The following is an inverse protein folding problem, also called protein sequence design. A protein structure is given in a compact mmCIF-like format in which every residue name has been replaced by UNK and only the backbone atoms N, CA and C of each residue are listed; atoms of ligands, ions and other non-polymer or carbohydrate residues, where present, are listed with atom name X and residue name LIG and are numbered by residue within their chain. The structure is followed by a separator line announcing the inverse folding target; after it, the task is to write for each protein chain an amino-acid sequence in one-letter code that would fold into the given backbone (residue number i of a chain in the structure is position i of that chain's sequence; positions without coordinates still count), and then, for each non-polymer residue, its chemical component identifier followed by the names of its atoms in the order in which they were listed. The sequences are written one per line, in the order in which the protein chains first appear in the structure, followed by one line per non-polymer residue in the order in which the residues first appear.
data_IF_642824823105
#
_entry.id   IF_642824823105
#
_cell.length_a   1.000
_cell.length_b   1.000
_cell.length_c   1.000
_cell.angle_alpha   90.00
_cell.angle_beta   90.00
_cell.angle_gamma   90.00
#
_symmetry.space_group_name_H-M   'P 1'
#
loop_
_entity.id
_entity.type
_entity.pdbx_description
1 polymer ?
#
# COMPACT_ATOMS: atom_id res chain seq x y z
N UNK A 1 -12.25 -22.60 -14.79
CA UNK A 1 -10.70 -23.92 -15.49
C UNK A 1 -10.93 -22.63 -16.85
N UNK A 2 -8.99 -21.81 -16.94
CA UNK A 2 -8.70 -20.99 -17.63
C UNK A 2 -7.63 -21.55 -18.86
N UNK A 3 -8.27 -21.75 -20.13
CA UNK A 3 -7.65 -22.08 -20.97
C UNK A 3 -5.89 -22.16 -20.51
N UNK A 4 -5.17 -23.75 -20.76
CA UNK A 4 -4.41 -23.64 -21.12
C UNK A 4 -3.17 -22.57 -21.52
N UNK A 5 -3.20 -22.62 -22.74
CA UNK A 5 -2.81 -21.31 -24.38
C UNK A 5 -2.47 -19.99 -23.23
N UNK A 6 -3.81 -19.08 -22.66
CA UNK A 6 -3.53 -18.19 -21.72
C UNK A 6 -3.20 -17.61 -20.87
N UNK A 7 -2.38 -19.15 -19.85
CA UNK A 7 -1.92 -19.23 -19.14
C UNK A 7 -0.53 -18.79 -19.55
N UNK A 8 -0.13 -19.93 -20.85
CA UNK A 8 1.36 -19.44 -21.32
C UNK A 8 1.57 -18.00 -21.79
N UNK A 9 0.64 -17.25 -22.31
CA UNK A 9 0.90 -15.99 -22.64
C UNK A 9 0.73 -15.14 -21.85
N UNK A 10 -0.18 -15.16 -20.87
CA UNK A 10 0.52 -14.50 -19.18
C UNK A 10 1.57 -14.44 -18.94
N UNK A 11 1.86 -15.57 -18.50
CA UNK A 11 3.60 -15.98 -18.15
C UNK A 11 4.55 -15.49 -19.13
N UNK A 12 4.63 -15.41 -20.69
CA UNK A 12 5.53 -15.20 -20.96
C UNK A 12 5.58 -13.26 -21.14
N UNK A 13 4.03 -12.88 -21.10
CA UNK A 13 4.23 -11.47 -20.93
C UNK A 13 4.81 -10.68 -19.70
N UNK A 14 4.88 -11.69 -18.33
CA UNK A 14 5.53 -11.60 -17.12
C UNK A 14 6.85 -11.94 -17.29
N UNK A 15 7.57 -12.97 -18.01
CA UNK A 15 8.63 -13.46 -18.01
C UNK A 15 9.64 -12.09 -18.74
N UNK A 16 8.79 -12.03 -19.56
CA UNK A 16 9.50 -10.27 -20.24
C UNK A 16 9.86 -9.26 -19.76
N UNK A 17 9.12 -9.22 -18.29
CA UNK A 17 9.72 -7.94 -17.51
C UNK A 17 10.88 -8.63 -16.50
N UNK A 18 11.06 -9.53 -16.36
CA UNK A 18 12.08 -10.49 -15.14
C UNK A 18 13.38 -10.76 -16.72
N UNK A 19 14.31 -10.28 -16.86
CA UNK A 19 15.60 -10.35 -17.65
C UNK A 19 16.38 -11.42 -16.61
N UNK A 20 15.88 -12.45 -16.76
CA UNK A 20 16.41 -13.22 -16.34
C UNK A 20 17.11 -14.71 -17.31
N UNK A 21 18.62 -14.50 -17.55
CA UNK A 21 19.94 -15.21 -18.39
C UNK A 21 19.81 -15.97 -17.55
N UNK A 22 19.23 -17.30 -17.99
CA UNK A 22 19.34 -18.60 -18.01
C UNK A 22 20.20 -19.47 -19.39
N UNK A 23 21.01 -20.28 -19.00
CA UNK A 23 21.87 -20.37 -20.08
C UNK A 23 21.66 -22.03 -20.86
N UNK A 24 20.77 -22.45 -20.65
CA UNK A 24 20.17 -23.93 -20.91
C UNK A 24 18.24 -24.15 -21.68
N UNK A 25 18.35 -23.05 -22.48
CA UNK A 25 17.53 -23.63 -23.57
C UNK A 25 17.80 -23.01 -25.49
N UNK A 26 18.45 -23.30 -26.00
CA UNK A 26 18.83 -23.30 -26.96
C UNK A 26 17.80 -23.86 -28.29
N UNK A 27 16.31 -23.13 -27.90
CA UNK A 27 15.83 -23.30 -29.08
C UNK A 27 15.11 -21.52 -28.91
N UNK A 28 16.05 -21.02 -29.76
CA UNK A 28 15.63 -19.65 -30.03
C UNK A 28 14.82 -19.51 -31.37
N UNK A 29 13.40 -19.04 -31.88
CA UNK A 29 12.32 -18.78 -32.32
C UNK A 29 12.93 -17.70 -32.92
N UNK A 30 13.66 -17.27 -33.74
CA UNK A 30 14.23 -16.72 -34.23
C UNK A 30 13.11 -15.61 -34.91
N UNK A 31 12.73 -14.90 -34.09
CA UNK A 31 11.69 -13.82 -34.58
C UNK A 31 12.76 -12.84 -35.63
N UNK A 32 12.32 -13.49 -36.79
CA UNK A 32 13.04 -13.01 -37.97
C UNK A 32 12.52 -11.00 -37.77
N UNK A 33 13.11 -10.52 -37.19
CA UNK A 33 13.27 -9.02 -36.85
C UNK A 33 13.04 -8.06 -38.24
N UNK A 34 14.21 -8.69 -39.26
CA UNK A 34 14.16 -7.90 -40.27
C UNK A 34 12.80 -7.90 -40.95
N UNK A 35 11.77 -8.59 -40.83
CA UNK A 35 10.55 -7.91 -41.29
C UNK A 35 9.49 -6.85 -40.87
N UNK A 36 9.92 -6.44 -39.36
CA UNK A 36 9.40 -6.01 -38.25
C UNK A 36 9.75 -4.08 -37.92
N UNK A 37 11.02 -4.01 -38.48
CA UNK A 37 11.95 -2.54 -38.12
C UNK A 37 12.24 -2.09 -39.79
N UNK A 38 10.73 -1.04 -39.77
CA UNK A 38 11.17 -0.12 -40.96
C UNK A 38 11.51 1.21 -40.05
N UNK A 39 12.78 1.28 -39.81
CA UNK A 39 13.52 2.68 -39.39
C UNK A 39 12.97 3.97 -40.12
N UNK A 40 12.07 4.00 -40.74
CA UNK A 40 11.55 5.45 -41.22
C UNK A 40 10.44 5.30 -40.52
N UNK A 41 9.81 4.99 -40.06
CA UNK A 41 8.37 5.24 -38.92
C UNK A 41 8.85 5.39 -37.62
N UNK A 42 8.60 6.35 -37.04
CA UNK A 42 8.70 6.40 -35.33
C UNK A 42 7.95 5.97 -34.68
N UNK A 43 6.75 5.70 -35.39
CA UNK A 43 5.84 4.75 -34.54
C UNK A 43 6.27 3.14 -33.67
N UNK A 44 5.37 3.24 -32.48
CA UNK A 44 5.74 1.96 -31.96
C UNK A 44 5.01 0.91 -32.67
N UNK A 45 5.59 -0.39 -32.98
CA UNK A 45 4.67 -1.09 -33.51
C UNK A 45 4.54 -1.68 -32.70
N UNK A 46 3.09 -1.97 -32.46
CA UNK A 46 2.55 -2.66 -31.61
C UNK A 46 2.28 -4.18 -32.83
N UNK A 47 2.55 -5.31 -32.27
CA UNK A 47 1.77 -6.68 -33.10
C UNK A 47 0.77 -6.23 -33.85
N UNK A 48 0.28 -6.92 -34.67
CA UNK A 48 -0.85 -7.10 -34.95
C UNK A 48 -2.35 -8.09 -34.13
N UNK A 49 -2.85 -7.70 -33.31
CA UNK A 49 -3.15 -8.32 -32.13
C UNK A 49 -4.42 -9.04 -32.83
N UNK A 50 -4.60 -10.40 -32.87
CA UNK A 50 -6.10 -10.85 -33.14
C UNK A 50 -7.26 -10.09 -32.37
N UNK A 51 -8.45 -10.53 -33.03
CA UNK A 51 -9.88 -9.62 -32.61
C UNK A 51 -10.32 -10.47 -31.25
N UNK A 52 -9.53 -11.55 -31.28
CA UNK A 52 -9.82 -12.41 -29.43
C UNK A 52 -8.98 -11.84 -28.54
N UNK A 53 -7.89 -11.90 -29.10
CA UNK A 53 -6.81 -10.87 -28.39
C UNK A 53 -6.97 -9.67 -27.65
N UNK A 54 -7.88 -9.12 -28.54
CA UNK A 54 -8.03 -7.45 -28.09
C UNK A 54 -9.30 -7.53 -27.42
N UNK A 55 -10.22 -7.98 -27.39
CA UNK A 55 -11.34 -8.66 -26.67
C UNK A 55 -11.18 -9.05 -25.30
N UNK A 56 -9.95 -9.78 -25.15
CA UNK A 56 -9.59 -10.30 -23.46
C UNK A 56 -8.64 -9.15 -22.98
N UNK A 57 -8.13 -8.33 -23.46
CA UNK A 57 -7.25 -7.23 -23.44
C UNK A 57 -8.56 -6.32 -22.80
N UNK A 58 -10.01 -6.18 -23.62
CA UNK A 58 -10.69 -5.28 -23.46
C UNK A 58 -11.45 -5.49 -21.95
N UNK A 59 -11.39 -6.71 -22.00
CA UNK A 59 -12.05 -7.18 -20.43
C UNK A 59 -11.40 -7.35 -19.40
N UNK A 60 -9.89 -7.76 -19.43
CA UNK A 60 -8.99 -7.04 -18.56
C UNK A 60 -8.81 -5.98 -18.18
N UNK A 61 -8.67 -4.73 -18.71
CA UNK A 61 -9.16 -3.45 -18.70
C UNK A 61 -10.27 -2.95 -17.98
N UNK A 62 -11.63 -3.72 -18.63
CA UNK A 62 -12.79 -3.61 -17.97
C UNK A 62 -12.83 -3.69 -16.77
N UNK A 63 -12.31 -4.88 -16.01
CA UNK A 63 -12.42 -5.27 -14.76
C UNK A 63 -11.50 -4.55 -14.06
N UNK A 64 -10.23 -4.21 -14.32
CA UNK A 64 -9.17 -3.26 -13.58
C UNK A 64 -10.17 -2.07 -13.22
N UNK A 65 -10.07 -1.89 -14.63
CA UNK A 65 -11.03 0.21 -14.42
C UNK A 65 -12.11 -0.05 -13.13
N UNK A 66 -13.20 -1.28 -13.13
CA UNK A 66 -14.13 -1.11 -12.61
C UNK A 66 -13.64 -1.89 -10.94
N UNK A 67 -12.75 -2.17 -10.81
CA UNK A 67 -11.69 -2.36 -9.26
C UNK A 67 -11.34 -0.99 -8.83
N UNK A 68 -11.10 -0.28 -10.04
CA UNK A 68 -9.94 0.60 -9.42
C UNK A 68 -11.44 1.99 -8.70
N UNK A 69 -12.31 1.92 -9.93
CA UNK A 69 -13.69 2.74 -9.47
C UNK A 69 -14.47 2.62 -8.31
N UNK A 70 -14.48 1.35 -7.96
CA UNK A 70 -15.18 0.55 -6.70
C UNK A 70 -14.28 0.94 -5.77
N UNK A 71 -12.52 0.95 -6.02
CA UNK A 71 -11.92 1.06 -4.40
C UNK A 71 -12.24 2.78 -4.14
N UNK A 72 -11.97 3.40 -5.34
CA UNK A 72 -11.87 4.95 -5.20
C UNK A 72 -13.65 5.65 -4.40
N UNK A 73 -14.04 4.71 -4.64
CA UNK A 73 -15.70 5.01 -4.33
C UNK A 73 -15.95 4.53 -2.60
N UNK A 74 -15.01 3.09 -2.17
CA UNK A 74 -15.19 3.13 -1.09
C UNK A 74 -14.46 3.81 -0.38
N UNK A 75 -13.20 4.27 -1.03
CA UNK A 75 -12.53 5.39 -0.26
C UNK A 75 -13.13 6.73 -0.11
N UNK A 76 -13.98 6.97 -1.08
CA UNK A 76 -14.71 8.50 -0.88
C UNK A 76 -16.30 8.55 0.62
N UNK A 77 -16.22 7.00 0.07
CA UNK A 77 -17.36 6.94 1.42
C UNK A 77 -17.19 6.98 2.79
N UNK A 78 -16.12 6.39 2.99
CA UNK A 78 -15.12 6.18 4.54
C UNK A 78 -14.87 7.52 4.59
N UNK A 79 -14.31 8.30 3.41
CA UNK A 79 -13.37 9.85 3.75
C UNK A 79 -14.99 10.93 4.32
N UNK A 80 -15.59 10.69 3.67
CA UNK A 80 -16.99 11.24 3.90
C UNK A 80 -17.61 10.76 5.28
N UNK A 81 -18.00 9.46 5.18
CA UNK A 81 -18.68 8.90 6.57
C UNK A 81 -17.16 9.50 7.85
N UNK A 82 -15.87 9.34 7.56
CA UNK A 82 -15.31 9.42 9.15
C UNK A 82 -15.51 10.95 9.73
N UNK A 83 -15.69 11.86 8.33
CA UNK A 83 -15.34 13.18 8.76
C UNK A 83 -16.46 13.32 9.92
N UNK A 84 -17.50 13.29 9.93
CA UNK A 84 -18.82 13.80 10.61
C UNK A 84 -18.22 13.51 12.48
N UNK A 85 -17.86 12.15 12.59
CA UNK A 85 -17.15 11.44 13.84
C UNK A 85 -16.03 12.47 14.27
N UNK A 86 -15.08 12.93 13.35
CA UNK A 86 -13.77 13.42 13.80
C UNK A 86 -13.91 14.73 14.73
N UNK A 87 -13.32 14.84 15.46
CA UNK A 87 -13.26 16.07 16.46
C UNK A 87 -11.96 16.75 16.74
N UNK A 88 -11.34 17.70 16.59
CA UNK A 88 -10.08 18.22 16.77
C UNK A 88 -9.79 18.14 18.03
N UNK A 89 -7.90 17.09 18.48
CA UNK A 89 -7.65 16.80 19.60
C UNK A 89 -6.64 17.83 19.93
N UNK A 90 -7.20 19.23 19.87
CA UNK A 90 -6.24 20.30 20.56
C UNK A 90 -4.92 20.04 22.07
N UNK A 91 -5.73 19.32 23.11
CA UNK A 91 -4.63 18.68 23.82
C UNK A 91 -3.75 18.12 23.61
N UNK A 92 -3.65 17.42 22.61
CA UNK A 92 -2.77 16.72 21.67
C UNK A 92 -1.49 17.95 21.40
N UNK A 93 -2.05 19.30 20.81
CA UNK A 93 -1.08 19.67 20.34
C UNK A 93 0.06 19.83 20.56
N UNK A 94 0.88 20.09 21.96
CA UNK A 94 1.56 20.18 22.44
C UNK A 94 2.72 18.89 22.50
N UNK A 95 2.36 18.07 22.46
CA UNK A 95 2.73 16.45 22.58
C UNK A 95 3.18 16.09 21.31
N UNK A 96 2.26 16.81 20.14
CA UNK A 96 2.38 16.03 18.79
C UNK A 96 3.70 17.18 18.10
N UNK A 97 3.64 18.37 18.84
CA UNK A 97 4.96 19.22 17.86
C UNK A 97 6.35 18.82 18.99
N UNK A 98 6.41 18.38 20.22
CA UNK A 98 7.43 17.60 20.89
C UNK A 98 7.40 16.07 20.47
N UNK A 99 6.79 15.22 20.05
CA UNK A 99 6.95 14.22 19.11
C UNK A 99 7.71 14.14 18.22
N UNK A 100 7.15 15.19 17.06
CA UNK A 100 7.61 15.46 15.68
C UNK A 100 9.06 16.38 15.81
N UNK A 101 9.60 16.82 16.60
CA UNK A 101 10.58 17.81 16.77
C UNK A 101 11.71 16.31 17.74
N UNK A 102 11.40 15.86 18.28
CA UNK A 102 12.24 14.14 18.39
C UNK A 102 12.58 13.39 17.16
N UNK A 103 11.58 13.00 16.51
CA UNK A 103 11.40 12.28 15.40
C UNK A 103 12.20 12.76 14.30
N UNK A 104 12.30 14.24 14.33
CA UNK A 104 12.72 14.58 13.09
C UNK A 104 11.80 14.89 12.00
N UNK A 105 10.74 14.68 12.41
CA UNK A 105 9.68 14.85 11.60
C UNK A 105 9.22 16.12 10.84
N UNK A 106 9.57 16.41 9.61
CA UNK A 106 9.21 17.57 9.18
C UNK A 106 7.62 17.64 8.40
N UNK A 107 7.21 16.98 8.25
CA UNK A 107 5.49 16.81 7.80
C UNK A 107 4.56 17.55 9.00
N UNK A 108 3.73 18.27 8.31
CA UNK A 108 2.50 18.41 9.87
C UNK A 108 1.66 17.53 9.97
N UNK A 109 1.44 17.07 11.09
CA UNK A 109 0.26 16.16 11.39
C UNK A 109 -0.72 16.42 12.40
N UNK A 110 -1.91 16.47 11.71
CA UNK A 110 -3.18 16.89 12.62
C UNK A 110 -3.88 15.40 13.36
N UNK A 111 -4.24 15.77 14.89
CA UNK A 111 -5.13 14.50 15.12
C UNK A 111 -6.36 14.99 15.59
N UNK A 112 -6.89 13.53 15.45
CA UNK A 112 -8.35 13.97 15.63
C UNK A 112 -9.19 12.54 16.58
N UNK A 113 -10.06 12.79 17.38
CA UNK A 113 -10.95 12.27 18.13
C UNK A 113 -11.90 11.36 17.10
N UNK A 114 -12.07 10.42 17.15
CA UNK A 114 -13.23 9.25 16.68
C UNK A 114 -14.02 8.57 18.13
N UNK A 115 -14.83 8.65 18.09
CA UNK A 115 -15.72 8.18 19.21
C UNK A 115 -16.36 6.66 18.44
N UNK A 116 -16.08 6.17 17.66
CA UNK A 116 -16.73 5.13 17.01
C UNK A 116 -16.39 3.94 17.38
N UNK A 117 -15.43 3.74 18.31
CA UNK A 117 -14.29 2.71 19.00
C UNK A 117 -13.66 1.72 17.77
N UNK A 118 -12.88 2.97 16.83
CA UNK A 118 -11.77 2.30 15.89
C UNK A 118 -11.03 2.07 16.69
N UNK A 119 -9.75 1.20 16.11
CA UNK A 119 -8.35 1.17 16.78
C UNK A 119 -7.55 2.45 15.85
N UNK A 120 -6.61 3.47 16.70
CA UNK A 120 -5.61 4.11 15.60
C UNK A 120 -5.47 3.97 15.02
N UNK A 121 -5.34 5.27 13.76
CA UNK A 121 -4.54 5.18 12.70
C UNK A 121 -4.64 6.22 11.50
N UNK A 122 -3.33 6.09 10.97
CA UNK A 122 -3.50 7.09 10.09
C UNK A 122 -3.80 6.89 8.92
N UNK A 123 -4.33 8.55 8.58
CA UNK A 123 -5.08 8.67 7.17
C UNK A 123 -4.25 10.02 6.92
N UNK A 124 -4.21 10.03 5.28
CA UNK A 124 -3.70 10.78 4.44
C UNK A 124 -2.18 10.59 4.01
N UNK A 125 -1.90 10.74 2.74
CA UNK A 125 -0.36 10.85 2.45
C UNK A 125 -0.28 12.45 2.65
N UNK A 126 -0.36 13.33 1.91
CA UNK A 126 0.11 14.80 1.74
C UNK A 126 0.20 15.34 2.92
N UNK A 127 -0.59 15.34 3.50
CA UNK A 127 -1.42 15.94 4.97
C UNK A 127 -1.79 14.52 5.93
N UNK A 128 -0.99 14.07 7.00
CA UNK A 128 -1.20 12.59 6.87
C UNK A 128 -2.09 13.56 8.49
N UNK A 129 -3.14 12.74 9.02
CA UNK A 129 -3.66 12.91 10.18
C UNK A 129 -3.84 11.33 10.97
N UNK A 130 -3.82 11.55 12.58
CA UNK A 130 -3.84 10.49 13.30
C UNK A 130 -4.92 11.02 13.79
N UNK A 131 -5.92 9.80 13.70
CA UNK A 131 -6.83 9.07 13.92
C UNK A 131 -6.75 8.56 15.57
N UNK A 132 -7.49 9.27 17.25
CA UNK A 132 -7.40 8.24 17.95
C UNK A 132 -8.76 7.79 17.98
N UNK A 133 -8.94 7.56 19.28
CA UNK A 133 -9.88 7.11 19.86
C UNK A 133 -10.16 7.73 21.26
N UNK A 134 -10.99 8.26 21.24
CA UNK A 134 -11.31 8.90 23.07
C UNK A 134 -11.29 8.33 24.03
N UNK A 135 -11.00 6.73 24.26
CA UNK A 135 -10.92 5.94 25.47
C UNK A 135 -9.78 5.64 25.51
N UNK A 136 -8.26 6.26 24.81
CA UNK A 136 -6.92 6.24 25.07
C UNK A 136 -6.68 6.83 26.46
N UNK A 137 -6.28 6.15 27.38
CA UNK A 137 -5.56 6.45 28.88
C UNK A 137 -4.28 7.88 28.02
N UNK A 138 -3.97 8.38 28.58
CA UNK A 138 -3.02 9.58 28.67
C UNK A 138 -1.70 8.88 28.81
N UNK A 139 -1.61 7.53 28.98
CA UNK A 139 -0.11 7.27 28.91
C UNK A 139 0.20 6.63 28.26
N UNK A 140 -0.77 5.88 27.27
CA UNK A 140 -1.13 4.84 26.64
C UNK A 140 -0.65 6.01 25.18
N UNK A 141 -1.27 6.83 25.31
CA UNK A 141 -1.50 8.34 24.35
C UNK A 141 -0.33 8.43 23.41
N UNK A 142 0.59 8.71 24.27
CA UNK A 142 2.01 9.11 23.68
C UNK A 142 2.59 8.03 22.75
N UNK A 143 2.37 6.79 22.97
CA UNK A 143 3.31 5.47 22.87
C UNK A 143 2.31 5.26 21.65
N UNK A 144 1.48 5.45 21.55
CA UNK A 144 0.21 4.92 20.61
C UNK A 144 0.90 6.63 19.36
N UNK A 145 0.91 7.59 19.70
CA UNK A 145 1.37 8.77 18.48
C UNK A 145 2.34 8.16 18.14
N UNK A 146 3.59 7.90 18.30
CA UNK A 146 4.60 7.94 18.57
C UNK A 146 4.58 6.46 17.67
N UNK A 147 3.73 5.56 17.58
CA UNK A 147 3.81 4.26 16.66
C UNK A 147 3.42 5.00 15.34
N UNK A 148 2.45 5.72 15.34
CA UNK A 148 1.37 6.08 14.14
C UNK A 148 2.92 7.07 13.70
N UNK A 149 3.20 7.71 14.19
CA UNK A 149 4.41 9.45 13.89
C UNK A 149 5.44 8.02 13.13
N UNK A 150 5.93 6.83 13.47
CA UNK A 150 6.42 5.78 12.99
C UNK A 150 6.78 5.72 11.66
N UNK A 151 4.97 5.11 11.36
CA UNK A 151 4.56 4.95 9.97
C UNK A 151 4.21 6.10 9.04
N UNK A 152 4.30 7.41 9.70
CA UNK A 152 4.23 8.38 8.50
C UNK A 152 5.53 8.56 8.32
N UNK A 153 6.81 8.26 9.61
CA UNK A 153 8.06 8.48 8.72
C UNK A 153 8.44 7.75 7.93
N UNK A 154 7.90 6.26 8.33
CA UNK A 154 8.44 5.21 7.42
C UNK A 154 7.87 5.58 5.66
N UNK A 155 6.70 6.56 5.41
CA UNK A 155 6.16 5.92 4.66
C UNK A 155 5.14 5.01 4.02
N UNK A 156 4.91 3.77 4.80
CA UNK A 156 4.24 3.39 4.78
C UNK A 156 2.48 3.04 4.23
N UNK A 157 2.14 4.45 3.89
CA UNK A 157 0.95 4.55 3.44
C UNK A 157 1.32 5.11 2.16
N UNK A 158 2.58 5.24 1.97
CA UNK A 158 2.57 5.55 0.08
C UNK A 158 2.79 3.85 -0.36
N UNK A 159 3.85 2.90 0.38
CA UNK A 159 3.88 1.90 0.03
C UNK A 159 2.65 0.91 0.15
N UNK A 160 1.62 0.81 0.94
CA UNK A 160 0.91 0.57 0.76
C UNK A 160 -0.31 0.86 -0.53
N UNK A 161 -0.59 1.89 -1.13
CA UNK A 161 -1.13 2.46 -1.54
C UNK A 161 -0.27 2.16 -3.44
N UNK A 162 0.70 2.17 -3.44
CA UNK A 162 1.47 1.52 -4.26
C UNK A 162 1.31 -0.09 -4.58
N UNK A 163 1.51 -0.91 -3.26
CA UNK A 163 1.17 -2.14 -3.13
C UNK A 163 -0.68 -2.07 -3.88
N UNK A 164 -1.29 -1.59 -3.23
CA UNK A 164 -2.92 -1.48 -3.85
C UNK A 164 -2.73 -1.40 -5.22
N UNK A 165 -1.88 -0.95 -5.65
CA UNK A 165 -2.45 -0.10 -7.16
C UNK A 165 -1.49 -1.62 -8.31
N UNK A 166 -0.62 -2.14 -7.70
CA UNK A 166 0.23 -3.30 -7.85
C UNK A 166 -0.71 -4.52 -8.17
N UNK A 167 -1.69 -4.66 -7.07
CA UNK A 167 -3.29 -5.66 -6.57
C UNK A 167 -3.97 -5.72 -7.84
N UNK A 168 -4.68 -3.79 -8.18
CA UNK A 168 -5.41 -3.84 -9.22
C UNK A 168 -5.11 -4.12 -10.07
N UNK A 169 -4.24 -3.91 -10.74
CA UNK A 169 -3.49 -4.58 -12.56
C UNK A 169 -3.48 -5.83 -11.70
N UNK A 170 -3.64 -6.47 -11.07
CA UNK A 170 -3.10 -8.03 -11.12
C UNK A 170 -4.29 -8.54 -10.48
N UNK A 171 -5.46 -8.42 -10.56
CA UNK A 171 -6.79 -8.45 -9.86
C UNK A 171 -7.08 -10.08 -10.14
N UNK A 172 -6.48 -10.63 -11.06
CA UNK A 172 -6.56 -12.02 -11.03
C UNK A 172 -5.54 -13.03 -10.37
N UNK A 173 -4.63 -12.14 -10.05
CA UNK A 173 -3.75 -13.17 -9.21
C UNK A 173 -3.71 -13.30 -7.70
N UNK A 174 -3.80 -14.31 -7.14
CA UNK A 174 -4.42 -14.33 -5.70
C UNK A 174 -2.84 -13.53 -4.59
N UNK A 175 -2.09 -14.43 -5.53
CA UNK A 175 -0.53 -14.15 -4.90
C UNK A 175 0.10 -12.56 -4.60
N UNK A 176 -1.27 -11.57 -5.31
CA UNK A 176 -0.93 -10.23 -5.19
C UNK A 176 -1.50 -9.88 -3.75
N UNK A 177 -2.61 -10.25 -3.75
CA UNK A 177 -3.57 -10.23 -2.34
C UNK A 177 -2.48 -10.73 -0.93
N UNK A 178 -2.30 -11.95 -1.03
CA UNK A 178 -0.91 -12.28 -0.23
C UNK A 178 0.26 -11.13 0.16
N UNK A 179 0.60 -10.60 -0.59
CA UNK A 179 1.60 -9.63 -0.73
C UNK A 179 1.73 -8.49 -0.31
N UNK A 180 0.03 -8.40 -0.22
CA UNK A 180 -0.53 -6.67 0.31
C UNK A 180 -0.54 -7.13 1.46
N UNK A 181 -1.02 -8.68 1.93
CA UNK A 181 -1.17 -8.66 3.84
C UNK A 181 -0.10 -9.11 4.28
N UNK A 182 1.08 -9.90 3.91
CA UNK A 182 2.72 -9.58 4.48
C UNK A 182 3.29 -8.25 4.30
N UNK A 183 3.18 -7.47 3.86
CA UNK A 183 3.28 -6.06 3.31
C UNK A 183 2.74 -5.32 4.40
N UNK A 184 1.91 -5.40 5.04
CA UNK A 184 1.11 -5.14 6.50
C UNK A 184 2.12 -5.60 7.24
N UNK A 185 1.73 -6.50 7.63
CA UNK A 185 2.49 -7.31 8.86
C UNK A 185 4.16 -7.00 8.79
N UNK A 186 4.66 -7.14 7.87
CA UNK A 186 6.13 -6.35 7.95
C UNK A 186 6.29 -5.21 8.37
N UNK A 187 5.54 -4.06 7.85
CA UNK A 187 5.39 -2.82 8.20
C UNK A 187 5.18 -2.63 9.55
N UNK A 188 4.27 -3.70 10.37
CA UNK A 188 3.72 -3.41 11.52
C UNK A 188 5.34 -3.69 12.57
N UNK A 189 5.84 -4.57 12.15
CA UNK A 189 7.17 -5.39 12.55
C UNK A 189 8.21 -4.41 12.61
N UNK A 190 8.56 -4.07 11.51
CA UNK A 190 9.78 -2.79 10.72
C UNK A 190 9.03 -1.46 11.84
N UNK A 191 8.22 -1.23 12.35
CA UNK A 191 7.35 -0.24 13.02
C UNK A 191 7.95 -0.47 14.40
N UNK A 192 7.23 -1.40 15.00
CA UNK A 192 7.42 -2.13 16.43
C UNK A 192 9.37 -1.96 16.97
N UNK A 193 9.65 -2.36 15.98
CA UNK A 193 10.89 -2.74 15.93
C UNK A 193 12.20 -1.62 16.55
N UNK A 194 11.85 -0.18 15.09
CA UNK A 194 12.35 0.96 15.63
C UNK A 194 12.37 1.39 16.47
N UNK A 195 10.64 1.20 17.01
CA UNK A 195 10.51 2.16 18.44
C UNK A 195 11.12 1.43 19.26
N UNK A 196 11.32 0.11 19.60
CA UNK A 196 11.64 -0.37 20.64
C UNK A 196 12.89 -0.38 20.71
N UNK A 197 13.69 0.10 19.63
CA UNK A 197 15.38 0.29 19.72
C UNK A 197 15.38 1.38 20.46
N UNK A 198 14.50 2.36 20.21
CA UNK A 198 14.92 3.75 21.21
C UNK A 198 14.32 3.76 21.95
N UNK A 199 14.06 2.92 22.74
CA UNK A 199 13.45 2.86 23.82
C UNK A 199 13.94 2.13 25.13
N UNK A 200 13.89 3.19 25.97
CA UNK A 200 14.69 2.54 27.50
C UNK A 200 13.64 0.92 28.02
N UNK A 201 14.38 0.34 29.17
CA UNK A 201 13.50 -0.90 29.37
C UNK A 201 12.24 -0.82 30.09
N UNK A 202 12.05 0.47 30.75
CA UNK A 202 10.53 1.05 31.10
C UNK A 202 10.03 1.31 30.31
N UNK A 203 10.13 2.32 29.23
CA UNK A 203 9.13 2.12 27.73
C UNK A 203 8.67 1.21 27.39
N UNK A 204 9.60 0.11 27.06
CA UNK A 204 9.35 -0.95 26.26
C UNK A 204 8.19 -1.71 27.05
N UNK A 205 7.96 -1.47 28.33
CA UNK A 205 7.12 -2.27 29.31
C UNK A 205 5.99 -1.76 29.44
N UNK A 206 5.84 -0.06 29.00
CA UNK A 206 4.24 0.55 28.81
C UNK A 206 4.12 0.34 27.40
N UNK A 207 5.04 0.31 25.98
CA UNK A 207 4.72 0.01 24.87
C UNK A 207 3.79 -1.33 25.22
N UNK A 208 4.86 -2.77 25.56
CA UNK A 208 4.11 -3.58 25.57
C UNK A 208 2.30 -3.77 26.09
N UNK A 209 2.47 -3.33 27.26
CA UNK A 209 0.93 -2.94 27.58
C UNK A 209 0.24 -2.13 27.02
N UNK A 210 0.54 -1.13 26.56
CA UNK A 210 0.16 -0.53 25.36
C UNK A 210 -1.00 -0.97 24.23
N UNK A 211 0.09 -2.19 23.83
CA UNK A 211 -0.78 -2.68 22.50
C UNK A 211 -1.73 -3.97 23.15
N UNK A 212 -1.30 -4.51 24.20
CA UNK A 212 -2.55 -5.78 24.79
C UNK A 212 -3.58 -5.11 25.25
N UNK A 213 -3.67 -3.30 25.59
CA UNK A 213 -4.95 -3.06 25.72
C UNK A 213 -5.66 -1.99 24.85
N UNK A 214 -5.06 -2.49 23.46
CA UNK A 214 -5.62 -1.99 22.14
C UNK A 214 -6.43 -3.28 21.64
N UNK A 215 -5.81 -4.38 21.84
CA UNK A 215 -6.02 -5.57 21.03
C UNK A 215 -6.86 -6.39 22.23
N UNK A 216 -7.61 -5.90 23.10
CA UNK A 216 -8.20 -6.32 24.23
C UNK A 216 -9.82 -5.97 24.16
#
# INVERSE_FOLDING_TARGET
LVPLPLIKHLVQVWLFSVNMTSPLTKEYYFFDVSHSFNLTDTGIYFPRMENYQKLLLGFWVGIMVFMILLQLHRFYIFSRNIRQYLSPAHDCDDMIQTLRAEMHLKKEVTIYYCDVGISPFTYGIRSPAIILTSLVNDESREMILRHELQHIKSHDLVFRSLALFVVLLHCFNPLAYLFLKELKEIQELNCDEKLVKSFSKEERLVYGNSIISITS
#
